data_IF_485087539259
#
_entry.id   IF_485087539259
#
_cell.length_a   1.000
_cell.length_b   1.000
_cell.length_c   1.000
_cell.angle_alpha   90.00
_cell.angle_beta   90.00
_cell.angle_gamma   90.00
#
_symmetry.space_group_name_H-M   'P 1'
#
loop_
_entity.id
_entity.type
_entity.pdbx_description
1 polymer ?
#
# COMPACT_ATOMS: atom_id res chain seq x y z
N UNK A 1 -14.02 39.70 64.14
CA UNK A 1 -15.49 40.01 63.68
C UNK A 1 -15.80 39.46 62.54
N UNK A 2 -17.19 38.80 62.41
CA UNK A 2 -17.34 38.39 60.74
C UNK A 2 -17.13 39.18 59.95
N UNK A 3 -17.41 39.02 58.27
CA UNK A 3 -18.67 39.11 57.84
C UNK A 3 -17.86 38.57 56.19
N UNK A 4 -19.29 38.06 55.53
CA UNK A 4 -19.58 36.87 54.96
C UNK A 4 -19.90 37.61 53.59
N UNK A 5 -19.53 36.69 51.99
CA UNK A 5 -20.33 36.37 50.96
C UNK A 5 -19.26 37.89 50.28
N UNK A 6 -19.51 37.85 48.44
CA UNK A 6 -20.50 36.86 47.69
C UNK A 6 -19.85 36.62 46.76
N UNK A 7 -19.96 35.68 45.89
CA UNK A 7 -19.23 34.75 44.29
C UNK A 7 -19.28 35.69 43.32
N UNK A 8 -18.20 36.02 42.20
CA UNK A 8 -18.23 35.95 41.26
C UNK A 8 -17.26 34.70 40.45
N UNK A 9 -18.70 33.58 39.90
CA UNK A 9 -18.31 32.63 38.80
C UNK A 9 -17.29 33.26 37.71
N UNK A 10 -16.26 33.10 37.52
CA UNK A 10 -15.39 33.06 36.60
C UNK A 10 -15.67 31.85 35.93
N UNK A 11 -16.39 31.86 34.83
CA UNK A 11 -16.23 30.42 34.02
C UNK A 11 -14.56 30.92 33.22
N UNK A 12 -13.86 30.67 33.22
CA UNK A 12 -12.75 30.22 32.55
C UNK A 12 -12.92 28.91 32.16
N UNK A 13 -13.62 28.92 30.37
CA UNK A 13 -13.92 27.87 29.83
C UNK A 13 -12.51 27.62 28.90
N UNK A 14 -11.37 27.11 29.66
CA UNK A 14 -10.09 26.80 28.95
C UNK A 14 -10.60 25.20 28.85
N UNK A 15 -10.05 25.07 27.31
CA UNK A 15 -10.69 23.28 26.69
C UNK A 15 -10.10 22.52 27.11
N UNK A 16 -10.81 21.39 27.31
CA UNK A 16 -10.89 20.38 27.71
C UNK A 16 -9.89 19.74 26.40
N UNK A 17 -8.35 19.79 26.46
CA UNK A 17 -7.24 19.23 25.56
C UNK A 17 -7.45 17.85 25.70
N UNK A 18 -8.03 17.24 25.03
CA UNK A 18 -7.69 15.61 25.04
C UNK A 18 -5.90 14.72 25.23
N UNK A 19 -5.26 15.48 25.95
CA UNK A 19 -3.81 14.73 26.34
C UNK A 19 -4.11 13.55 25.92
N UNK A 20 -3.25 13.48 24.51
CA UNK A 20 -2.57 12.47 24.23
C UNK A 20 -1.60 11.99 25.20
N UNK A 21 -1.07 10.65 25.69
CA UNK A 21 0.15 10.18 26.00
C UNK A 21 1.00 10.62 25.92
N UNK A 22 1.44 11.21 24.46
CA UNK A 22 2.51 11.73 23.93
C UNK A 22 2.54 12.89 23.64
N UNK A 23 3.76 14.17 23.99
CA UNK A 23 3.25 15.15 23.40
C UNK A 23 4.74 15.30 21.91
N UNK A 24 3.47 16.14 21.22
CA UNK A 24 4.48 16.64 19.72
C UNK A 24 6.27 16.13 19.79
N UNK A 25 6.49 17.08 20.68
CA UNK A 25 7.81 16.50 20.85
C UNK A 25 8.62 15.07 21.67
N UNK A 26 7.82 14.44 22.41
CA UNK A 26 8.04 13.45 22.79
C UNK A 26 8.06 12.24 21.56
N UNK A 27 7.00 12.34 20.47
CA UNK A 27 6.89 11.95 19.13
C UNK A 27 7.89 11.77 18.18
N UNK A 28 8.46 13.44 18.59
CA UNK A 28 9.81 13.88 17.55
C UNK A 28 10.69 13.28 18.08
N UNK A 29 11.01 12.79 19.11
CA UNK A 29 12.60 12.46 19.61
C UNK A 29 12.70 10.42 19.66
N UNK A 30 11.46 10.12 19.80
CA UNK A 30 11.10 8.74 20.10
C UNK A 30 11.35 8.22 18.75
N UNK A 31 11.84 7.20 18.78
CA UNK A 31 11.97 6.09 17.45
C UNK A 31 10.92 4.55 17.91
N UNK A 32 10.22 4.99 18.91
CA UNK A 32 9.19 3.47 19.00
C UNK A 32 8.02 3.82 18.02
N UNK A 33 7.63 2.70 17.30
CA UNK A 33 6.70 2.92 15.97
C UNK A 33 5.74 2.84 16.50
N UNK A 34 5.19 2.32 17.99
CA UNK A 34 3.91 2.30 18.78
C UNK A 34 3.87 3.75 19.11
N UNK A 35 4.51 4.54 19.75
CA UNK A 35 4.49 5.83 20.24
C UNK A 35 4.03 6.65 18.95
N UNK A 36 4.91 6.40 17.67
CA UNK A 36 4.45 7.28 16.38
C UNK A 36 3.16 7.02 15.94
N UNK A 37 3.02 5.61 16.17
CA UNK A 37 1.05 5.30 15.97
C UNK A 37 0.22 5.75 16.43
N UNK A 38 0.49 5.45 17.84
CA UNK A 38 -0.65 6.33 18.65
C UNK A 38 -0.60 7.29 18.57
N UNK A 39 0.41 8.17 18.14
CA UNK A 39 -0.22 9.96 17.97
C UNK A 39 -0.92 10.39 16.30
N UNK A 40 -0.73 9.01 15.85
CA UNK A 40 -1.27 9.67 14.26
C UNK A 40 -2.62 9.36 14.63
N UNK A 41 -3.22 8.56 15.41
CA UNK A 41 -4.72 8.01 15.37
C UNK A 41 -5.04 8.63 16.64
N UNK A 42 -4.93 9.57 17.47
CA UNK A 42 -5.19 10.56 18.24
C UNK A 42 -5.34 11.45 17.62
N UNK A 43 -4.70 12.16 16.52
CA UNK A 43 -4.50 13.79 16.14
C UNK A 43 -4.31 13.48 13.97
N UNK A 44 -5.36 13.06 13.44
CA UNK A 44 -5.47 12.66 12.37
C UNK A 44 -5.79 14.10 11.65
N UNK A 45 -5.55 15.15 12.48
CA UNK A 45 -6.13 16.51 11.44
C UNK A 45 -4.77 17.35 12.02
N UNK A 46 -3.70 16.86 12.68
CA UNK A 46 -2.78 17.44 13.42
C UNK A 46 -1.70 18.02 12.28
N UNK A 47 -1.26 19.26 12.47
CA UNK A 47 -0.24 19.65 11.05
C UNK A 47 1.41 18.88 10.89
N UNK A 48 1.56 18.26 12.27
CA UNK A 48 2.97 17.23 12.05
C UNK A 48 2.48 15.95 11.78
N UNK A 49 1.32 15.58 11.75
CA UNK A 49 1.14 13.94 11.49
C UNK A 49 1.15 13.35 9.90
N UNK A 50 1.15 13.90 8.71
CA UNK A 50 1.97 13.53 7.71
C UNK A 50 3.65 13.08 7.96
N UNK A 51 4.22 14.03 8.74
CA UNK A 51 5.78 13.79 9.14
C UNK A 51 5.80 12.45 9.71
N UNK A 52 4.81 12.22 10.83
CA UNK A 52 4.35 10.91 11.80
C UNK A 52 4.63 9.91 10.99
N UNK A 53 3.56 9.93 9.86
CA UNK A 53 3.30 8.78 9.08
C UNK A 53 4.23 8.79 8.01
N UNK A 54 4.77 9.26 7.89
CA UNK A 54 6.38 9.41 6.74
C UNK A 54 7.29 8.55 8.24
N UNK A 55 7.76 9.25 8.82
CA UNK A 55 8.62 8.47 10.12
C UNK A 55 8.35 6.91 10.64
N UNK A 56 6.84 6.41 11.09
CA UNK A 56 6.77 5.44 11.01
C UNK A 56 6.63 4.69 9.92
N UNK A 57 6.38 4.54 8.89
CA UNK A 57 7.05 4.43 7.51
C UNK A 57 8.29 3.59 7.89
N UNK A 58 9.58 4.41 7.75
CA UNK A 58 10.62 4.42 7.88
C UNK A 58 11.14 3.36 9.02
N UNK A 59 10.64 3.73 10.02
CA UNK A 59 10.33 2.85 11.45
C UNK A 59 10.28 1.98 11.03
N UNK A 60 8.81 0.77 10.46
CA UNK A 60 8.81 -0.56 10.13
C UNK A 60 9.51 -0.93 8.79
N UNK A 61 9.90 -0.33 8.22
CA UNK A 61 11.32 -0.78 7.47
C UNK A 61 12.59 -1.05 7.97
N UNK A 62 13.12 -0.20 8.92
CA UNK A 62 13.77 -0.77 9.43
C UNK A 62 14.09 -2.07 10.42
N UNK A 63 12.60 -2.23 11.20
CA UNK A 63 12.55 -3.25 12.30
C UNK A 63 11.86 -4.54 11.59
N UNK A 64 11.90 -4.38 10.20
CA UNK A 64 11.12 -5.60 9.84
C UNK A 64 12.30 -6.74 8.98
N UNK A 65 12.69 -7.66 9.60
CA UNK A 65 13.66 -8.52 9.94
C UNK A 65 12.58 -9.47 10.23
N UNK A 66 10.92 -9.91 10.02
CA UNK A 66 9.95 -10.87 10.14
C UNK A 66 8.23 -10.18 10.17
N UNK A 67 7.60 -11.13 8.98
CA UNK A 67 7.14 -11.71 9.23
C UNK A 67 5.31 -10.32 9.89
N UNK A 68 4.48 -10.58 8.71
CA UNK A 68 2.83 -10.95 9.08
C UNK A 68 1.49 -10.00 9.24
N UNK A 69 0.94 -9.70 8.51
CA UNK A 69 -0.57 -9.40 7.60
C UNK A 69 -1.41 -8.33 8.83
N UNK A 70 -1.66 -7.20 8.25
CA UNK A 70 -3.74 -7.65 7.84
C UNK A 70 -3.85 -6.14 7.64
N UNK A 71 -5.15 -6.31 6.52
CA UNK A 71 -5.77 -5.11 5.47
C UNK A 71 -5.97 -4.39 6.80
N UNK A 72 -6.73 -3.23 6.13
CA UNK A 72 -7.63 -2.23 5.82
C UNK A 72 -6.92 -1.17 5.15
N UNK A 73 -8.29 -0.85 4.00
CA UNK A 73 -8.48 0.10 2.91
C UNK A 73 -8.75 1.61 3.38
N UNK A 74 -8.69 2.39 3.23
CA UNK A 74 -9.61 3.43 2.92
C UNK A 74 -9.78 3.45 1.48
N UNK A 75 -10.74 3.42 0.95
CA UNK A 75 -10.81 4.64 -0.58
C UNK A 75 -10.56 5.97 -0.49
N UNK A 76 -9.73 5.96 -0.93
CA UNK A 76 -10.04 7.86 -1.40
C UNK A 76 -9.45 8.19 -2.71
N UNK A 77 -10.57 8.57 -3.53
CA UNK A 77 -10.73 9.00 -5.09
C UNK A 77 -8.80 9.68 -5.17
N UNK A 78 -7.87 9.21 -5.40
CA UNK A 78 -6.31 10.10 -6.36
C UNK A 78 -5.67 9.14 -7.21
N UNK A 79 -6.21 8.89 -8.06
CA UNK A 79 -6.00 7.35 -9.29
C UNK A 79 -5.05 8.41 -10.18
N UNK A 80 -4.36 9.04 -10.07
CA UNK A 80 -3.49 9.90 -11.11
C UNK A 80 -2.16 10.55 -11.09
N UNK A 81 -2.03 10.63 -9.29
CA UNK A 81 -0.60 11.40 -8.93
C UNK A 81 0.29 9.79 -8.29
N UNK A 82 -0.64 8.81 -7.54
CA UNK A 82 0.49 8.17 -6.60
C UNK A 82 0.53 7.29 -7.35
N UNK A 83 0.20 6.69 -8.67
CA UNK A 83 0.58 5.18 -9.81
C UNK A 83 1.59 6.43 -10.00
N UNK A 84 2.18 7.57 -10.65
CA UNK A 84 2.94 8.25 -10.86
C UNK A 84 4.15 8.60 -9.85
N UNK A 85 3.95 8.59 -8.90
CA UNK A 85 5.29 8.73 -7.98
C UNK A 85 5.95 7.09 -7.67
N UNK A 86 4.98 6.56 -7.23
CA UNK A 86 5.78 4.83 -7.21
C UNK A 86 6.25 4.38 -8.62
N UNK A 87 5.60 5.07 -9.77
CA UNK A 87 6.26 4.48 -11.42
C UNK A 87 7.37 5.14 -11.06
N UNK A 88 7.67 6.62 -11.01
CA UNK A 88 8.49 7.71 -10.81
C UNK A 88 9.73 7.23 -10.30
N UNK A 89 9.48 6.77 -8.47
CA UNK A 89 10.47 6.12 -7.52
C UNK A 89 11.21 4.53 -8.48
N UNK A 90 10.44 3.60 -9.23
CA UNK A 90 10.96 2.67 -9.60
C UNK A 90 11.61 2.77 -11.17
N UNK A 91 11.70 3.94 -11.32
CA UNK A 91 12.15 3.96 -12.91
C UNK A 91 13.71 4.84 -12.14
N UNK A 92 13.75 6.03 -11.20
CA UNK A 92 14.99 6.17 -10.99
C UNK A 92 15.87 5.00 -9.83
N UNK A 93 14.78 4.54 -9.62
CA UNK A 93 15.96 3.08 -8.49
C UNK A 93 15.91 1.74 -9.58
N UNK A 94 15.88 1.84 -10.70
CA UNK A 94 15.71 0.74 -11.61
C UNK A 94 14.65 -0.30 -11.71
N UNK A 95 13.74 -0.55 -12.25
CA UNK A 95 12.39 -1.59 -12.20
C UNK A 95 13.36 -2.74 -11.48
N UNK A 96 14.34 -3.28 -11.99
CA UNK A 96 15.05 -4.39 -11.97
C UNK A 96 15.22 -4.96 -10.21
N UNK A 97 15.58 -4.03 -8.90
CA UNK A 97 15.78 -3.67 -7.60
C UNK A 97 14.77 -4.70 -6.44
N UNK A 98 13.88 -4.78 -7.33
CA UNK A 98 12.61 -4.58 -6.47
C UNK A 98 12.57 -6.60 -6.44
N UNK A 99 11.99 -7.33 -5.01
CA UNK A 99 11.80 -8.83 -5.38
C UNK A 99 10.34 -9.00 -6.48
N UNK A 100 9.35 -8.16 -6.92
CA UNK A 100 8.35 -8.44 -7.56
C UNK A 100 9.05 -8.13 -9.33
N UNK A 101 7.95 -8.49 -10.15
CA UNK A 101 7.92 -8.11 -11.67
C UNK A 101 6.61 -7.21 -12.01
N UNK A 102 6.50 -6.39 -12.77
CA UNK A 102 5.33 -6.54 -13.29
C UNK A 102 4.74 -7.11 -14.49
N UNK A 103 3.68 -8.01 -14.06
CA UNK A 103 3.06 -8.61 -15.47
C UNK A 103 2.23 -8.16 -15.96
N UNK A 104 1.90 -7.73 -17.39
CA UNK A 104 0.86 -6.97 -18.24
C UNK A 104 0.71 -8.56 -19.02
N UNK A 105 -0.45 -8.70 -19.09
CA UNK A 105 -1.14 -9.42 -20.00
C UNK A 105 -2.68 -8.91 -21.12
N UNK A 106 -1.84 -8.92 -22.33
CA UNK A 106 -2.95 -8.25 -23.32
C UNK A 106 -3.77 -9.84 -23.97
N UNK A 107 -5.26 -9.18 -23.73
CA UNK A 107 -5.88 -10.31 -24.23
C UNK A 107 -6.55 -9.41 -25.62
N UNK A 108 -6.51 -10.37 -26.62
CA UNK A 108 -6.89 -9.90 -27.86
C UNK A 108 -7.90 -10.57 -28.45
N UNK A 109 -8.40 -11.87 -27.77
CA UNK A 109 -9.49 -12.53 -27.83
C UNK A 109 -10.53 -12.09 -28.12
N UNK A 110 -11.70 -12.59 -28.37
CA UNK A 110 -13.20 -12.35 -28.09
C UNK A 110 -13.58 -12.92 -26.85
N UNK A 111 -12.84 -13.64 -26.06
CA UNK A 111 -13.39 -14.46 -24.78
C UNK A 111 -12.73 -13.86 -23.59
N UNK A 112 -13.72 -13.75 -22.49
CA UNK A 112 -12.65 -13.36 -21.23
C UNK A 112 -11.42 -14.41 -20.91
N UNK A 113 -10.69 -14.50 -20.48
CA UNK A 113 -9.78 -15.41 -20.36
C UNK A 113 -8.84 -15.30 -18.46
N UNK A 114 -8.66 -16.45 -18.15
CA UNK A 114 -8.11 -16.33 -16.98
C UNK A 114 -6.35 -17.10 -16.85
N UNK A 115 -5.52 -16.09 -16.69
CA UNK A 115 -4.18 -16.28 -16.89
C UNK A 115 -3.68 -16.93 -15.51
N UNK A 116 -3.30 -18.05 -15.03
CA UNK A 116 -2.68 -18.91 -13.87
C UNK A 116 -0.92 -19.29 -14.01
N UNK A 117 -0.54 -18.22 -13.24
CA UNK A 117 1.63 -18.33 -12.83
C UNK A 117 1.29 -19.27 -12.02
N UNK A 118 1.92 -20.61 -11.71
CA UNK A 118 2.09 -21.50 -11.24
C UNK A 118 3.71 -21.74 -10.84
N UNK A 119 4.28 -21.31 -9.65
CA UNK A 119 5.78 -21.14 -8.99
C UNK A 119 6.07 -21.38 -8.13
N UNK A 120 6.90 -21.53 -7.18
CA UNK A 120 6.96 -20.80 -5.96
C UNK A 120 5.64 -20.40 -5.02
N UNK A 121 4.83 -19.44 -5.43
CA UNK A 121 3.97 -18.52 -5.50
C UNK A 121 2.75 -18.72 -6.75
N UNK A 122 1.56 -18.87 -6.60
CA UNK A 122 0.29 -19.21 -7.34
C UNK A 122 -0.30 -17.71 -7.62
N UNK A 123 -0.19 -17.44 -8.68
CA UNK A 123 -0.80 -16.01 -9.63
C UNK A 123 -2.08 -16.04 -10.15
N UNK A 124 -3.15 -15.48 -10.34
CA UNK A 124 -4.54 -15.71 -11.01
C UNK A 124 -4.97 -14.55 -11.52
N UNK A 125 -4.82 -13.85 -13.01
CA UNK A 125 -5.42 -12.79 -13.64
C UNK A 125 -6.64 -13.07 -14.66
N UNK A 126 -7.61 -12.52 -13.94
CA UNK A 126 -9.07 -12.42 -14.66
C UNK A 126 -8.65 -11.68 -15.73
N UNK A 127 -8.43 -11.44 -17.33
CA UNK A 127 -8.41 -10.55 -18.44
C UNK A 127 -9.42 -10.65 -19.31
N UNK A 128 -10.23 -9.35 -19.13
CA UNK A 128 -11.74 -9.82 -20.08
C UNK A 128 -11.06 -9.37 -21.61
N UNK A 129 -12.28 -9.89 -22.43
CA UNK A 129 -12.16 -9.76 -23.88
C UNK A 129 -11.29 -8.43 -24.33
N UNK A 130 -11.14 -8.34 -25.45
CA UNK A 130 -10.06 -7.04 -25.64
C UNK A 130 -9.44 -6.29 -24.66
N UNK A 131 -8.93 -6.30 -23.62
CA UNK A 131 -8.77 -5.98 -22.81
C UNK A 131 -6.98 -5.88 -22.22
N UNK A 132 -6.27 -5.16 -21.12
CA UNK A 132 -5.29 -5.64 -20.72
C UNK A 132 -5.23 -5.79 -19.35
N UNK A 133 -5.02 -6.87 -18.39
CA UNK A 133 -4.56 -7.00 -16.90
C UNK A 133 -3.24 -7.06 -16.40
N UNK A 134 -3.15 -6.47 -15.51
CA UNK A 134 -1.83 -5.61 -15.18
C UNK A 134 -1.48 -6.60 -13.37
N UNK A 135 -0.82 -6.65 -13.17
CA UNK A 135 -0.16 -7.22 -11.57
C UNK A 135 1.44 -7.56 -11.27
N UNK A 136 1.22 -7.36 -10.13
CA UNK A 136 2.88 -7.66 -9.54
C UNK A 136 2.75 -8.92 -8.92
N UNK A 137 3.75 -9.70 -9.65
CA UNK A 137 4.10 -11.20 -8.78
C UNK A 137 5.64 -11.21 -8.53
N UNK A 138 5.96 -11.78 -7.30
CA UNK A 138 7.48 -12.44 -7.24
C UNK A 138 8.32 -13.04 -8.42
N UNK A 139 9.70 -12.30 -8.39
CA UNK A 139 10.28 -12.78 -9.23
C UNK A 139 11.03 -14.62 -9.35
N UNK A 140 10.96 -14.99 -10.07
CA UNK A 140 10.73 -16.40 -10.17
C UNK A 140 10.57 -17.18 -11.66
N UNK A 141 10.65 -18.15 -11.34
CA UNK A 141 10.16 -19.39 -12.70
C UNK A 141 8.77 -19.76 -11.91
N UNK A 142 8.04 -19.76 -13.34
CA UNK A 142 6.61 -19.97 -13.44
C UNK A 142 6.49 -20.73 -14.75
N UNK A 143 5.32 -21.84 -14.40
CA UNK A 143 4.37 -22.41 -15.81
C UNK A 143 3.46 -21.29 -15.78
N UNK A 144 3.39 -20.75 -17.08
CA UNK A 144 2.46 -19.68 -17.35
C UNK A 144 0.93 -20.58 -18.18
N UNK A 145 -0.13 -20.90 -17.90
CA UNK A 145 -1.33 -21.39 -18.51
C UNK A 145 -2.31 -20.48 -18.53
N UNK A 146 -3.14 -20.91 -19.62
CA UNK A 146 -4.39 -20.17 -20.30
C UNK A 146 -5.47 -20.91 -20.89
N UNK A 147 -6.60 -20.52 -20.76
CA UNK A 147 -7.79 -20.86 -21.68
C UNK A 147 -8.47 -20.13 -22.80
N UNK A 148 -7.45 -19.93 -24.13
CA UNK A 148 -7.93 -18.56 -24.79
C UNK A 148 -9.42 -19.30 -25.74
N UNK A 149 -10.36 -18.81 -25.37
CA UNK A 149 -11.34 -19.07 -26.28
C UNK A 149 -11.90 -21.16 -26.92
N UNK A 150 -11.13 -21.95 -25.60
CA UNK A 150 -11.09 -23.01 -25.78
C UNK A 150 -9.93 -23.92 -26.26
N UNK A 151 -8.74 -23.01 -26.98
CA UNK A 151 -7.58 -23.32 -26.89
C UNK A 151 -6.75 -23.42 -25.34
N UNK A 152 -6.18 -24.57 -25.43
CA UNK A 152 -5.40 -24.54 -24.12
C UNK A 152 -3.26 -23.68 -24.58
N UNK A 153 -3.17 -23.09 -23.56
CA UNK A 153 -1.71 -22.08 -23.59
C UNK A 153 -1.38 -22.80 -22.61
N UNK A 154 0.39 -22.79 -22.84
CA UNK A 154 1.16 -23.43 -21.84
C UNK A 154 2.32 -23.06 -21.77
N UNK A 155 2.78 -22.47 -20.98
CA UNK A 155 4.25 -21.91 -21.30
C UNK A 155 5.09 -21.41 -19.82
N UNK A 156 6.71 -22.62 -19.66
CA UNK A 156 7.24 -22.08 -18.82
C UNK A 156 8.29 -20.68 -18.84
N UNK A 157 7.87 -19.76 -18.01
CA UNK A 157 9.10 -18.70 -18.22
C UNK A 157 9.67 -18.42 -16.67
N UNK A 158 10.83 -18.14 -17.21
CA UNK A 158 11.82 -17.04 -15.40
C UNK A 158 11.09 -15.89 -15.68
N UNK A 159 10.97 -15.47 -14.71
CA UNK A 159 10.67 -13.54 -14.73
C UNK A 159 11.31 -12.99 -13.82
N UNK A 160 12.19 -12.09 -14.21
CA UNK A 160 13.27 -11.54 -13.40
C UNK A 160 12.96 -10.46 -13.49
N UNK A 161 12.16 -9.57 -14.04
CA UNK A 161 12.07 -8.18 -14.73
C UNK A 161 10.45 -8.22 -15.03
N UNK A 162 10.11 -7.02 -15.86
CA UNK A 162 8.55 -6.90 -15.88
C UNK A 162 8.45 -7.44 -17.51
N UNK A 163 7.28 -7.91 -17.40
CA UNK A 163 7.16 -9.25 -18.52
C UNK A 163 5.31 -9.03 -19.19
N UNK A 164 5.21 -8.87 -20.12
CA UNK A 164 4.70 -8.66 -21.47
C UNK A 164 4.18 -10.08 -22.16
N UNK A 165 2.44 -10.35 -21.93
CA UNK A 165 2.33 -12.00 -23.01
C UNK A 165 1.04 -11.10 -23.47
N UNK A 166 0.94 -11.57 -24.75
CA UNK A 166 -0.66 -11.46 -25.67
C UNK A 166 -0.82 -12.51 -25.70
N UNK A 167 -2.23 -12.94 -25.81
CA UNK A 167 -2.74 -14.01 -25.85
C UNK A 167 -4.19 -13.53 -26.84
N UNK A 168 -4.36 -14.52 -27.71
CA UNK A 168 -5.50 -14.59 -28.55
C UNK A 168 -5.19 -14.93 -29.89
N UNK A 169 -5.89 -15.51 -30.45
CA UNK A 169 -6.32 -15.38 -32.08
C UNK A 169 -6.97 -14.49 -32.81
N UNK A 170 -6.61 -13.49 -33.66
CA UNK A 170 -7.31 -12.58 -34.34
C UNK A 170 -8.41 -13.21 -35.15
#
# INVERSE_FOLDING_TARGET
MKKTILLLFGFLSTGIFAQSQYTVEQTEKSNDPKVVANFIVNYPTHPKTPEFKRKLARLSVSSSSSHTSTSHQPQSNHRSHQETAEEATRILNGSSKGPNAHVTVKNISKCPIVVTFTGKHNYQLNVPANSTGRMSIAKGSYTISSVVCGGKYQQSRSIQADYQLTLGVK
#
